data_IF_377893216151
#
_entry.id   IF_377893216151
#
_cell.length_a   1.000
_cell.length_b   1.000
_cell.length_c   1.000
_cell.angle_alpha   90.00
_cell.angle_beta   90.00
_cell.angle_gamma   90.00
#
_symmetry.space_group_name_H-M   'P 1'
#
loop_
_entity.id
_entity.type
_entity.pdbx_description
1 polymer ?
#
# COMPACT_ATOMS: atom_id res chain seq x y z
N UNK A 1 -36.28 7.43 -31.55
CA UNK A 1 -34.92 8.25 -30.94
C UNK A 1 -35.36 8.28 -29.40
N UNK A 2 -34.24 6.88 -29.23
CA UNK A 2 -34.23 7.21 -27.66
C UNK A 2 -32.93 6.78 -27.35
N UNK A 3 -32.06 7.76 -27.51
CA UNK A 3 -30.75 7.81 -26.78
C UNK A 3 -30.75 7.83 -24.80
N UNK A 4 -30.03 6.06 -24.91
CA UNK A 4 -29.60 5.97 -24.02
C UNK A 4 -28.69 7.03 -22.94
N UNK A 5 -28.93 7.73 -22.04
CA UNK A 5 -28.41 8.43 -20.75
C UNK A 5 -27.30 7.63 -20.55
N UNK A 6 -25.87 7.12 -21.03
CA UNK A 6 -24.94 6.58 -20.32
C UNK A 6 -24.72 7.58 -19.24
N UNK A 7 -25.31 6.72 -18.21
CA UNK A 7 -25.08 7.80 -17.04
C UNK A 7 -23.49 8.25 -16.65
N UNK A 8 -22.94 9.31 -17.03
CA UNK A 8 -21.62 9.42 -16.85
C UNK A 8 -21.62 9.31 -15.47
N UNK A 9 -20.91 8.60 -14.49
CA UNK A 9 -20.17 8.40 -13.55
C UNK A 9 -18.85 9.43 -13.49
N UNK A 10 -18.82 10.40 -13.45
CA UNK A 10 -17.58 11.37 -12.69
C UNK A 10 -16.60 10.40 -12.40
N UNK A 11 -16.22 10.48 -13.44
CA UNK A 11 -13.93 10.25 -13.91
C UNK A 11 -13.57 10.96 -12.96
N UNK A 12 -13.52 11.34 -11.69
CA UNK A 12 -12.63 11.88 -11.12
C UNK A 12 -10.87 11.31 -10.72
N UNK A 13 -10.49 10.49 -11.22
CA UNK A 13 -9.87 10.15 -11.48
C UNK A 13 -8.99 10.17 -12.33
N UNK A 14 -7.57 10.87 -13.10
CA UNK A 14 -7.06 11.04 -14.26
C UNK A 14 -5.68 11.14 -14.05
N UNK A 15 -5.00 10.40 -13.44
CA UNK A 15 -3.65 10.81 -12.92
C UNK A 15 -2.87 10.02 -14.47
N UNK A 16 -3.36 8.99 -14.88
CA UNK A 16 -2.77 8.35 -16.00
C UNK A 16 -3.58 7.57 -16.67
N UNK A 17 -3.85 6.95 -17.84
CA UNK A 17 -4.63 6.85 -18.80
C UNK A 17 -4.83 5.14 -18.19
N UNK A 18 -4.54 4.28 -17.47
CA UNK A 18 -4.66 2.94 -17.05
C UNK A 18 -4.16 2.45 -15.87
N UNK A 19 -5.27 3.99 -14.64
CA UNK A 19 -5.29 3.85 -13.20
C UNK A 19 -6.60 2.58 -12.84
N UNK A 20 -7.77 2.40 -13.40
CA UNK A 20 -8.53 1.99 -13.00
C UNK A 20 -8.34 0.59 -13.76
N UNK A 21 -7.74 0.18 -14.99
CA UNK A 21 -7.35 -1.53 -15.11
C UNK A 21 -5.68 -1.86 -13.87
N UNK A 22 -4.86 -0.64 -13.56
CA UNK A 22 -4.36 -1.15 -12.13
C UNK A 22 -5.24 -1.47 -11.42
N UNK A 23 -5.46 -0.61 -10.69
CA UNK A 23 -6.71 -0.94 -9.45
C UNK A 23 -7.35 -2.22 -9.22
N UNK A 24 -8.38 -2.57 -10.68
CA UNK A 24 -9.01 -3.70 -10.83
C UNK A 24 -7.64 -5.00 -10.84
N UNK A 25 -6.47 -4.73 -11.02
CA UNK A 25 -5.35 -5.71 -11.11
C UNK A 25 -5.31 -5.90 -9.96
N UNK A 26 -4.80 -4.92 -9.21
CA UNK A 26 -4.77 -5.02 -7.83
C UNK A 26 -5.45 -5.80 -6.79
N UNK A 27 -7.05 -5.27 -6.96
CA UNK A 27 -8.39 -5.54 -6.62
C UNK A 27 -8.07 -7.32 -6.68
N UNK A 28 -8.25 -7.95 -7.95
CA UNK A 28 -7.83 -9.03 -8.00
C UNK A 28 -6.59 -10.38 -7.47
N UNK A 29 -5.87 -9.22 -6.82
CA UNK A 29 -5.02 -10.08 -6.32
C UNK A 29 -5.04 -9.73 -4.94
N UNK A 30 -5.46 -8.85 -4.20
CA UNK A 30 -6.14 -8.83 -3.12
C UNK A 30 -6.99 -9.73 -2.74
N UNK A 31 -8.54 -9.73 -3.97
CA UNK A 31 -9.17 -11.29 -3.65
C UNK A 31 -9.09 -12.38 -3.29
N UNK A 32 -7.95 -12.80 -4.36
CA UNK A 32 -7.20 -14.00 -4.51
C UNK A 32 -6.52 -14.51 -3.74
N UNK A 33 -6.09 -13.63 -3.10
CA UNK A 33 -4.38 -13.56 -1.97
C UNK A 33 -5.32 -14.05 -0.37
N UNK A 34 -6.55 -13.11 -0.32
CA UNK A 34 -6.95 -12.80 1.16
C UNK A 34 -8.04 -13.64 1.41
N UNK A 35 -8.59 -14.05 0.19
CA UNK A 35 -10.30 -15.10 0.24
C UNK A 35 -9.02 -17.03 -0.09
N UNK A 36 -7.96 -16.79 0.13
CA UNK A 36 -7.32 -18.14 0.13
C UNK A 36 -6.87 -18.18 1.64
N UNK A 37 -6.72 -17.20 2.14
CA UNK A 37 -6.53 -16.82 4.17
C UNK A 37 -7.60 -17.04 4.80
N UNK A 38 -8.87 -16.28 4.55
CA UNK A 38 -9.77 -16.20 4.80
C UNK A 38 -10.75 -14.95 4.40
N UNK A 39 -11.71 -15.52 3.95
CA UNK A 39 -12.89 -14.99 2.76
C UNK A 39 -13.80 -14.25 4.13
N UNK A 40 -13.87 -14.18 4.49
CA UNK A 40 -14.39 -13.12 5.73
C UNK A 40 -13.58 -11.57 6.19
N UNK A 41 -12.08 -11.55 5.35
CA UNK A 41 -11.53 -10.30 4.80
C UNK A 41 -11.75 -9.34 4.43
N UNK A 42 -12.58 -10.32 3.17
CA UNK A 42 -13.42 -8.97 2.15
C UNK A 42 -12.49 -7.90 1.67
N UNK A 43 -11.36 -8.30 0.97
CA UNK A 43 -10.28 -7.11 0.87
C UNK A 43 -10.70 -6.00 -0.49
N UNK A 44 -10.68 -4.81 -0.23
CA UNK A 44 -10.97 -4.04 -1.10
C UNK A 44 -10.11 -3.10 -1.74
N UNK A 45 -9.61 -2.64 -2.29
CA UNK A 45 -8.51 -1.64 -3.25
C UNK A 45 -9.08 -0.71 -3.39
N UNK A 46 -8.47 0.65 -2.99
CA UNK A 46 -8.83 1.97 -3.64
C UNK A 46 -7.15 2.57 -3.86
N UNK A 47 -7.39 3.44 -5.00
CA UNK A 47 -6.14 4.36 -5.19
C UNK A 47 -6.41 5.85 -4.33
N UNK A 48 -5.12 6.56 -3.63
CA UNK A 48 -5.30 7.80 -3.49
C UNK A 48 -4.31 8.49 -4.20
N UNK A 49 -4.73 9.49 -4.91
CA UNK A 49 -3.15 10.37 -5.11
C UNK A 49 -3.20 11.82 -4.54
N UNK A 50 -2.23 11.74 -3.96
CA UNK A 50 -2.24 13.17 -3.40
C UNK A 50 -0.69 13.93 -4.33
N UNK A 51 -1.17 15.18 -3.90
CA UNK A 51 -0.31 15.86 -5.29
C UNK A 51 1.09 15.88 -4.07
N UNK A 52 1.93 16.11 -5.19
CA UNK A 52 3.44 16.76 -4.33
C UNK A 52 3.77 17.67 -4.02
N UNK A 53 3.27 18.68 -4.80
CA UNK A 53 3.09 20.52 -4.55
C UNK A 53 1.66 20.67 -4.07
N UNK A 54 0.73 20.54 -2.82
CA UNK A 54 -0.30 20.96 -2.55
C UNK A 54 -0.48 22.38 -3.13
N UNK A 55 0.83 23.49 -3.05
CA UNK A 55 0.84 25.01 -3.41
C UNK A 55 0.73 25.49 -5.40
N UNK A 56 0.98 24.19 -5.90
CA UNK A 56 0.51 24.41 -7.62
C UNK A 56 -1.37 24.29 -7.62
N UNK A 57 -2.21 24.11 -6.73
CA UNK A 57 -3.68 23.75 -6.63
C UNK A 57 -4.05 22.78 -7.37
N UNK A 58 -2.88 21.73 -7.33
CA UNK A 58 -4.03 20.39 -7.40
C UNK A 58 -4.20 19.84 -6.45
N UNK A 59 -5.81 18.96 -6.71
CA UNK A 59 -6.78 18.60 -5.35
C UNK A 59 -6.14 17.48 -5.55
N UNK A 60 -6.43 16.77 -4.28
CA UNK A 60 -6.02 15.49 -4.03
C UNK A 60 -7.68 14.53 -4.78
N UNK A 61 -6.95 13.58 -5.43
CA UNK A 61 -7.89 12.65 -6.32
C UNK A 61 -8.24 10.75 -5.66
N UNK A 62 -9.03 10.52 -5.95
CA UNK A 62 -9.50 8.98 -5.52
C UNK A 62 -9.29 8.15 -7.05
N UNK A 63 -9.54 7.01 -7.04
CA UNK A 63 -9.99 5.81 -8.09
C UNK A 63 -10.78 4.55 -6.82
N UNK A 64 -11.85 4.88 -6.63
CA UNK A 64 -12.77 4.06 -5.76
C UNK A 64 -12.50 2.43 -6.31
N UNK A 65 -12.86 1.81 -4.70
CA UNK A 65 -13.18 0.34 -5.10
C UNK A 65 -14.15 -0.45 -5.20
N UNK A 66 -14.28 -1.91 -5.88
CA UNK A 66 -15.50 -2.01 -6.49
C UNK A 66 -16.78 -1.28 -5.93
N UNK A 67 -16.92 -1.14 -4.49
CA UNK A 67 -18.26 -1.12 -3.65
C UNK A 67 -18.69 0.31 -3.42
N UNK A 68 -17.63 1.33 -3.86
CA UNK A 68 -17.68 2.80 -4.87
C UNK A 68 -17.66 3.77 -3.57
N UNK A 69 -17.17 2.94 -2.50
CA UNK A 69 -17.00 3.77 -1.00
C UNK A 69 -15.89 4.93 -1.54
N UNK A 70 -16.01 5.85 -1.18
CA UNK A 70 -15.15 7.38 -1.17
C UNK A 70 -14.55 7.30 -0.16
N UNK A 71 -13.14 7.75 0.27
CA UNK A 71 -12.14 8.16 1.05
C UNK A 71 -13.02 9.77 1.35
N UNK A 72 -13.26 10.03 3.00
CA UNK A 72 -13.43 11.70 2.63
C UNK A 72 -12.01 12.39 2.72
N UNK A 73 -11.81 13.03 1.36
CA UNK A 73 -10.70 13.77 1.09
C UNK A 73 -9.81 14.27 1.64
N UNK A 74 -10.98 15.17 2.39
CA UNK A 74 -10.35 16.61 3.58
C UNK A 74 -9.64 16.26 4.63
N UNK A 75 -9.66 14.75 5.27
CA UNK A 75 -8.83 14.22 6.07
C UNK A 75 -7.16 14.43 5.59
N UNK A 76 -6.90 14.02 4.25
CA UNK A 76 -5.48 13.90 3.58
C UNK A 76 -5.26 15.20 3.31
N UNK A 77 -5.69 16.36 3.34
CA UNK A 77 -5.18 17.41 2.94
C UNK A 77 -3.88 17.95 3.53
N UNK A 78 -3.11 17.69 4.25
CA UNK A 78 -2.04 17.63 4.78
C UNK A 78 -0.65 16.86 4.73
N UNK A 79 -1.38 15.17 4.11
CA UNK A 79 -0.60 14.05 4.24
C UNK A 79 0.94 14.25 3.49
N UNK A 80 0.62 14.71 2.17
CA UNK A 80 1.70 14.89 1.66
C UNK A 80 2.84 16.25 2.05
N UNK A 81 2.58 17.35 2.76
CA UNK A 81 3.44 17.88 3.54
C UNK A 81 4.10 17.60 4.69
N UNK A 82 3.26 17.00 5.81
CA UNK A 82 3.64 16.03 6.63
C UNK A 82 4.80 15.62 6.38
N UNK A 83 4.29 14.76 5.93
CA UNK A 83 5.32 13.38 5.12
C UNK A 83 7.03 13.76 4.78
N UNK A 84 6.45 14.96 3.98
CA UNK A 84 7.98 15.87 3.40
C UNK A 84 8.70 16.12 4.52
N UNK A 85 7.87 17.11 5.60
CA UNK A 85 8.28 17.10 6.46
C UNK A 85 8.67 16.86 7.70
N UNK A 86 8.45 15.06 7.57
CA UNK A 86 9.23 14.30 8.69
C UNK A 86 10.38 13.71 8.11
N UNK A 87 10.47 14.01 6.46
CA UNK A 87 11.40 13.24 5.93
C UNK A 87 12.79 14.99 6.35
N UNK A 88 12.52 15.76 5.82
CA UNK A 88 13.60 16.95 6.24
C UNK A 88 13.65 17.15 7.47
N UNK A 89 13.06 17.00 8.64
CA UNK A 89 13.29 16.99 9.89
C UNK A 89 14.33 15.96 10.22
N UNK A 90 14.40 14.81 9.69
CA UNK A 90 15.47 13.29 10.01
C UNK A 90 13.98 12.31 10.72
N UNK A 91 13.40 12.50 10.61
CA UNK A 91 12.10 11.76 11.65
C UNK A 91 11.79 10.49 10.77
N UNK A 92 12.15 10.17 9.54
CA UNK A 92 12.24 8.97 9.04
C UNK A 92 13.43 7.91 9.24
N UNK A 93 13.10 6.58 9.77
CA UNK A 93 13.98 5.74 10.25
C UNK A 93 14.73 5.53 8.30
N UNK A 94 15.98 5.75 9.11
CA UNK A 94 16.95 5.06 7.36
C UNK A 94 17.11 3.70 7.56
N UNK A 95 16.98 2.27 7.30
CA UNK A 95 17.69 1.34 7.15
C UNK A 95 19.37 1.38 7.04
N UNK A 96 20.02 1.58 7.62
CA UNK A 96 21.71 1.28 7.44
C UNK A 96 21.74 -0.06 6.72
N UNK A 97 21.08 -0.20 5.52
CA UNK A 97 21.88 -1.39 4.66
C UNK A 97 22.99 -0.96 3.93
N UNK A 98 23.82 -1.81 3.99
CA UNK A 98 25.28 -1.35 2.94
C UNK A 98 25.09 -1.16 1.82
N UNK A 99 23.96 -1.69 0.81
CA UNK A 99 23.58 -1.21 -0.41
C UNK A 99 22.96 0.40 -0.18
N UNK A 100 22.91 0.89 1.16
CA UNK A 100 21.87 2.06 0.84
C UNK A 100 23.47 3.02 0.94
N UNK A 101 24.77 2.63 1.27
CA UNK A 101 26.12 3.88 0.93
C UNK A 101 26.33 3.50 -0.90
N UNK A 102 25.66 2.46 -1.94
CA UNK A 102 25.89 2.97 -2.97
C UNK A 102 24.28 3.54 -4.20
N UNK A 103 23.85 3.81 -3.26
CA UNK A 103 22.29 4.42 -3.83
C UNK A 103 22.92 6.19 -4.24
N UNK A 104 21.79 6.83 -5.16
CA UNK A 104 22.53 8.05 -5.83
C UNK A 104 21.77 8.89 -4.09
N UNK A 105 22.61 9.76 -4.30
CA UNK A 105 21.71 10.87 -2.71
C UNK A 105 20.16 11.41 -3.37
N UNK A 106 19.90 11.81 -4.14
CA UNK A 106 19.02 11.83 -5.04
C UNK A 106 17.84 10.73 -5.06
N UNK A 107 18.00 9.36 -5.19
CA UNK A 107 17.57 8.36 -4.92
C UNK A 107 17.25 7.72 -3.51
N UNK A 108 17.90 8.35 -2.60
CA UNK A 108 17.79 7.96 -1.44
C UNK A 108 17.23 9.21 -0.81
N UNK A 109 16.87 10.27 -1.04
CA UNK A 109 16.22 11.35 -0.70
C UNK A 109 14.74 11.03 -0.41
N UNK A 110 14.39 10.69 -2.17
CA UNK A 110 13.05 10.39 -3.05
C UNK A 110 12.46 9.26 -1.96
N UNK A 111 13.49 8.66 -1.99
CA UNK A 111 12.77 7.49 -0.89
C UNK A 111 12.34 7.66 0.60
N UNK A 112 13.44 8.25 1.34
CA UNK A 112 12.93 9.12 2.53
C UNK A 112 11.71 9.67 2.47
N UNK A 113 11.31 10.47 1.15
CA UNK A 113 10.32 11.21 0.99
C UNK A 113 9.12 10.96 1.39
N UNK A 114 9.14 9.57 0.20
CA UNK A 114 7.89 8.70 -0.09
C UNK A 114 7.43 7.95 1.20
N UNK A 115 8.59 7.84 2.27
CA UNK A 115 8.26 6.89 3.43
C UNK A 115 7.68 7.66 4.32
N UNK A 116 7.93 9.05 4.66
CA UNK A 116 7.46 9.87 5.05
C UNK A 116 6.48 10.18 4.82
N UNK A 117 6.24 10.36 3.82
CA UNK A 117 4.53 10.25 3.37
C UNK A 117 3.46 9.20 3.31
N UNK A 118 4.05 7.81 3.69
CA UNK A 118 3.43 6.61 4.35
C UNK A 118 3.35 7.00 5.89
N UNK A 119 4.25 7.46 6.21
CA UNK A 119 4.34 7.46 7.78
C UNK A 119 3.09 8.35 8.41
N UNK A 120 2.85 9.27 7.22
CA UNK A 120 1.50 10.20 7.45
C UNK A 120 0.53 10.15 7.36
N UNK A 121 0.30 9.37 6.13
CA UNK A 121 -0.60 8.73 5.50
C UNK A 121 -1.51 8.13 6.80
N UNK A 122 -0.57 6.57 7.13
CA UNK A 122 -1.25 5.53 8.03
C UNK A 122 -2.10 6.09 9.30
N UNK A 123 -1.55 7.10 10.16
CA UNK A 123 -2.41 7.36 11.38
C UNK A 123 -3.71 8.32 11.11
N UNK A 124 -3.66 9.00 9.40
CA UNK A 124 -5.22 9.57 9.49
C UNK A 124 -5.61 7.97 8.63
N UNK A 125 -5.76 7.10 8.05
CA UNK A 125 -6.10 6.27 7.81
C UNK A 125 -6.54 5.21 9.34
N UNK A 126 -5.75 5.33 10.16
CA UNK A 126 -5.89 4.73 11.80
C UNK A 126 -7.29 5.34 12.03
N UNK A 127 -7.15 6.60 12.00
CA UNK A 127 -8.53 7.59 12.35
C UNK A 127 -9.38 7.23 11.90
N UNK A 128 -9.65 7.40 10.58
CA UNK A 128 -10.77 6.52 9.90
C UNK A 128 -11.39 5.41 10.03
N UNK A 129 -10.03 4.38 10.76
CA UNK A 129 -11.06 3.12 11.18
C UNK A 129 -11.60 3.12 12.53
N UNK A 130 -11.32 4.12 13.48
CA UNK A 130 -12.16 4.43 14.54
C UNK A 130 -13.74 4.20 14.67
N UNK A 131 -14.09 2.98 14.89
CA UNK A 131 -15.50 3.12 14.88
C UNK A 131 -16.00 2.27 14.17
N UNK A 132 -15.52 2.28 12.50
CA UNK A 132 -15.73 0.81 11.98
C UNK A 132 -15.53 -0.22 11.89
N UNK A 133 -16.25 -0.95 11.13
CA UNK A 133 -15.58 -2.27 10.80
C UNK A 133 -14.72 -2.65 10.17
N UNK A 134 -13.85 -1.94 9.35
CA UNK A 134 -12.59 -1.79 8.41
C UNK A 134 -11.40 -1.65 9.19
N UNK A 135 -10.27 -2.25 8.78
CA UNK A 135 -8.85 -1.59 8.61
C UNK A 135 -8.45 -1.24 7.30
N UNK A 136 -7.28 -0.15 7.32
CA UNK A 136 -6.94 0.80 6.10
C UNK A 136 -5.10 0.24 6.16
N UNK A 137 -4.90 -0.27 5.22
CA UNK A 137 -3.35 -0.32 5.18
C UNK A 137 -2.98 0.17 3.88
N UNK A 138 -1.62 1.09 3.71
CA UNK A 138 -1.41 2.15 2.52
C UNK A 138 -0.03 1.42 2.60
N UNK A 139 0.21 1.03 0.69
CA UNK A 139 1.45 0.62 0.07
C UNK A 139 2.24 1.60 0.27
N UNK A 140 3.67 1.47 -0.54
CA UNK A 140 4.25 2.82 -0.40
C UNK A 140 4.35 3.76 -1.73
N UNK A 141 4.30 4.75 -1.82
CA UNK A 141 4.03 5.71 -2.65
C UNK A 141 4.80 5.69 -3.49
N UNK A 142 4.19 5.82 -4.93
CA UNK A 142 5.09 6.06 -6.00
C UNK A 142 4.38 7.08 -6.90
N UNK A 143 5.75 7.97 -7.06
CA UNK A 143 5.57 9.21 -7.69
C UNK A 143 4.96 9.36 -9.53
N UNK A 144 3.38 9.81 -9.57
CA UNK A 144 3.17 9.20 -11.18
C UNK A 144 2.84 10.72 -11.10
N UNK A 145 3.01 11.66 -12.20
CA UNK A 145 2.65 12.55 -13.04
C UNK A 145 2.50 13.76 -11.62
N UNK A 146 3.28 14.25 -11.25
CA UNK A 146 3.06 15.17 -9.67
C UNK A 146 2.31 14.63 -8.64
N UNK A 147 2.20 12.93 -8.46
CA UNK A 147 1.08 12.79 -7.37
C UNK A 147 1.82 11.55 -6.79
N UNK A 148 1.86 11.97 -5.41
CA UNK A 148 1.84 10.59 -4.36
C UNK A 148 0.48 9.65 -4.98
N UNK A 149 0.96 8.00 -5.71
CA UNK A 149 -0.21 7.25 -5.85
C UNK A 149 0.67 6.48 -4.69
N UNK A 150 -0.77 6.09 -3.56
CA UNK A 150 -0.90 5.42 -2.65
C UNK A 150 -1.86 3.76 -3.31
N UNK A 151 -1.51 2.92 -2.82
CA UNK A 151 -2.82 1.75 -3.07
C UNK A 151 -3.58 1.25 -1.67
N UNK A 152 -4.29 1.69 -1.24
CA UNK A 152 -5.10 1.77 -0.21
C UNK A 152 -5.65 -0.02 -0.25
N UNK A 153 -5.30 -0.53 0.88
CA UNK A 153 -6.03 -1.97 1.57
C UNK A 153 -7.10 -1.59 2.53
N UNK A 154 -8.28 -1.87 1.83
CA UNK A 154 -9.18 -2.30 3.32
C UNK A 154 -9.47 -3.67 3.20
N UNK A 155 -10.15 -3.94 4.94
CA UNK A 155 -10.08 -5.18 5.14
C UNK A 155 -11.53 -5.00 6.23
N UNK A 156 -11.58 -6.13 6.18
CA UNK A 156 -12.79 -6.60 7.65
C UNK A 156 -12.01 -6.61 9.08
N UNK A 157 -12.29 -5.77 10.21
CA UNK A 157 -11.65 -5.49 11.16
C UNK A 157 -11.50 -6.70 12.03
N UNK A 158 -12.58 -7.45 12.21
CA UNK A 158 -13.23 -8.64 13.01
C UNK A 158 -12.19 -9.74 12.60
N UNK A 159 -12.32 -10.45 11.69
CA UNK A 159 -11.33 -11.81 10.93
C UNK A 159 -9.77 -10.99 11.01
N UNK A 160 -9.35 -10.26 10.62
CA UNK A 160 -7.80 -9.51 10.65
C UNK A 160 -7.37 -9.63 12.20
N UNK A 161 -8.31 -8.87 13.43
CA UNK A 161 -7.84 -9.36 14.57
C UNK A 161 -7.80 -10.77 15.33
N UNK A 162 -8.70 -11.57 14.83
CA UNK A 162 -9.02 -12.92 14.87
C UNK A 162 -7.43 -13.51 14.73
N UNK A 163 -7.19 -13.22 13.62
CA UNK A 163 -5.84 -14.30 12.90
C UNK A 163 -4.79 -14.42 13.95
N UNK A 164 -4.51 -15.63 13.65
CA UNK A 164 -3.54 -16.08 14.66
C UNK A 164 -1.74 -15.06 14.20
N UNK A 165 -1.48 -14.89 15.31
CA UNK A 165 -0.51 -13.98 15.43
C UNK A 165 0.98 -14.20 16.75
N UNK A 166 1.94 -14.03 16.19
CA UNK A 166 3.28 -14.26 17.11
C UNK A 166 3.36 -12.94 17.67
N UNK A 167 3.81 -12.76 18.76
CA UNK A 167 4.14 -11.21 19.85
C UNK A 167 4.91 -10.16 18.81
N UNK A 168 4.05 -9.38 18.76
CA UNK A 168 4.60 -7.81 17.79
C UNK A 168 5.90 -7.05 18.37
N UNK A 169 6.46 -6.32 17.24
CA UNK A 169 7.57 -5.25 17.96
C UNK A 169 9.28 -6.36 17.94
N UNK A 170 9.20 -7.25 16.52
CA UNK A 170 10.41 -7.42 16.42
C UNK A 170 10.68 -7.04 14.93
N UNK A 171 11.84 -6.81 14.53
CA UNK A 171 12.60 -6.78 13.42
C UNK A 171 13.71 -7.17 12.97
N UNK A 172 13.96 -7.07 11.30
CA UNK A 172 15.29 -7.88 10.93
C UNK A 172 16.38 -6.64 11.72
N UNK A 173 17.35 -6.89 11.31
CA UNK A 173 19.02 -6.29 11.95
C UNK A 173 18.98 -5.13 11.31
N UNK A 174 17.97 -5.26 10.05
CA UNK A 174 18.16 -3.68 9.10
C UNK A 174 17.29 -2.50 9.55
N UNK A 175 16.78 -3.11 10.50
CA UNK A 175 15.18 -1.97 11.25
C UNK A 175 13.69 -2.75 10.35
N UNK A 176 13.83 -3.25 9.50
CA UNK A 176 12.06 -3.93 9.17
C UNK A 176 11.65 -4.11 9.63
N UNK A 177 10.68 -4.43 9.78
CA UNK A 177 9.66 -4.96 10.72
C UNK A 177 9.20 -6.15 10.23
N UNK A 178 9.54 -8.00 11.35
CA UNK A 178 9.31 -8.86 10.79
C UNK A 178 7.83 -9.27 10.93
N UNK A 179 6.96 -9.66 9.75
CA UNK A 179 5.53 -9.88 9.74
C UNK A 179 5.52 -11.17 11.47
N UNK A 180 4.66 -11.05 11.92
CA UNK A 180 4.28 -11.63 13.22
C UNK A 180 2.88 -12.78 12.79
N UNK A 181 2.39 -12.76 11.43
CA UNK A 181 1.17 -13.69 11.18
C UNK A 181 1.54 -13.81 9.80
N UNK A 182 0.63 -14.77 9.07
CA UNK A 182 0.74 -15.15 8.12
C UNK A 182 0.05 -14.14 6.89
N UNK A 183 -1.07 -13.66 7.55
CA UNK A 183 -1.71 -12.44 6.97
C UNK A 183 -0.65 -11.17 7.10
N UNK A 184 -0.24 -10.78 8.09
CA UNK A 184 0.85 -10.29 7.79
C UNK A 184 1.85 -9.76 7.08
N UNK A 185 2.06 -10.81 6.62
CA UNK A 185 3.41 -11.65 5.59
C UNK A 185 2.72 -11.67 4.31
N UNK A 186 1.32 -12.00 4.01
CA UNK A 186 0.51 -11.62 2.75
C UNK A 186 0.03 -9.84 2.52
N UNK A 187 0.00 -9.33 3.83
CA UNK A 187 -0.02 -8.17 3.23
C UNK A 187 0.99 -7.24 2.77
N UNK A 188 2.43 -7.91 3.05
CA UNK A 188 3.41 -7.35 3.16
C UNK A 188 3.78 -7.94 1.36
N UNK A 189 3.83 -9.06 1.17
CA UNK A 189 4.09 -9.89 -0.34
C UNK A 189 3.02 -8.56 -1.06
N UNK A 190 1.81 -8.54 -1.25
CA UNK A 190 0.75 -7.78 -1.84
C UNK A 190 1.21 -6.31 -2.06
N UNK A 191 1.90 -5.17 -1.03
CA UNK A 191 2.37 -4.18 -0.88
C UNK A 191 3.35 -4.58 -1.71
N UNK A 192 4.42 -5.16 -1.73
CA UNK A 192 5.36 -5.49 -2.81
C UNK A 192 4.70 -5.51 -4.48
N UNK A 193 4.32 -6.65 -4.69
CA UNK A 193 3.54 -6.34 -5.80
C UNK A 193 2.88 -5.51 -6.66
N UNK A 194 2.11 -4.38 -5.46
CA UNK A 194 1.17 -3.71 -5.87
C UNK A 194 2.20 -2.10 -5.94
N UNK A 195 3.27 -2.40 -5.50
CA UNK A 195 4.56 -1.11 -5.49
C UNK A 195 5.29 -1.58 -6.75
N UNK A 196 5.73 -2.74 -7.39
CA UNK A 196 6.25 -3.09 -8.33
C UNK A 196 5.18 -2.98 -9.62
N UNK A 197 4.65 -3.15 -9.77
CA UNK A 197 2.98 -2.87 -10.68
C UNK A 197 3.28 -1.12 -11.01
N UNK A 198 3.00 -0.23 -9.95
CA UNK A 198 3.24 0.89 -10.19
C UNK A 198 4.61 1.55 -10.39
N UNK A 199 5.31 1.25 -11.02
CA UNK A 199 7.10 1.33 -11.00
C UNK A 199 7.00 0.93 -12.53
N UNK A 200 6.37 0.07 -12.97
CA UNK A 200 6.36 0.24 -14.64
C UNK A 200 6.19 1.21 -15.37
N UNK A 201 6.81 1.36 -16.37
CA UNK A 201 6.64 2.76 -17.36
C UNK A 201 5.12 2.79 -17.66
N UNK A 202 4.26 1.93 -17.82
CA UNK A 202 2.91 2.69 -18.16
C UNK A 202 2.08 1.80 -16.84
N UNK A 203 2.05 1.84 -15.87
CA UNK A 203 1.15 1.09 -15.11
C UNK A 203 -0.40 0.75 -15.22
N UNK A 204 -0.51 -0.42 -15.23
CA UNK A 204 -2.07 -1.02 -15.83
C UNK A 204 -2.11 -1.40 -17.25
N UNK A 205 -1.21 -1.05 -18.25
CA UNK A 205 -1.09 -1.19 -19.66
C UNK A 205 -0.97 -2.08 -19.65
N UNK A 206 0.03 -3.35 -19.27
CA UNK A 206 0.54 -4.52 -19.60
C UNK A 206 -0.71 -5.48 -20.08
N UNK A 207 -0.63 -5.74 -21.26
CA UNK A 207 -1.82 -6.84 -21.40
C UNK A 207 -1.86 -8.10 -20.96
N UNK A 208 -1.08 -8.54 -20.42
CA UNK A 208 -0.34 -9.74 -19.68
C UNK A 208 -0.35 -9.58 -18.16
N UNK A 209 -0.87 -8.79 -17.46
CA UNK A 209 -0.69 -8.86 -15.40
C UNK A 209 -1.10 -10.20 -15.49
N UNK A 210 -0.77 -11.39 -15.81
CA UNK A 210 -1.15 -12.56 -14.72
C UNK A 210 -0.41 -12.17 -13.55
N UNK A 211 -1.45 -12.12 -12.40
CA UNK A 211 -0.83 -12.29 -10.89
C UNK A 211 0.10 -13.57 -11.04
N UNK A 212 0.99 -12.57 -9.85
CA UNK A 212 1.78 -14.12 -9.51
C UNK A 212 0.88 -14.93 -8.37
N UNK A 213 0.97 -16.25 -9.18
CA UNK A 213 0.24 -17.48 -8.59
C UNK A 213 -0.02 -17.32 -7.19
N UNK A 214 -1.36 -17.04 -6.86
CA UNK A 214 -1.54 -16.78 -4.80
C UNK A 214 -1.13 -18.06 -4.43
N UNK A 215 -0.38 -18.83 -5.03
CA UNK A 215 -0.08 -19.79 -4.22
C UNK A 215 1.56 -19.32 -4.02
N UNK A 216 1.91 -18.88 -4.91
CA UNK A 216 3.36 -18.18 -4.93
C UNK A 216 3.63 -17.12 -3.81
N UNK A 217 2.72 -15.84 -3.85
CA UNK A 217 2.59 -14.94 -2.45
C UNK A 217 2.48 -15.53 -1.59
N UNK A 218 1.33 -16.64 -1.19
CA UNK A 218 1.31 -17.46 0.17
C UNK A 218 2.57 -18.26 0.43
N UNK A 219 3.22 -19.21 -0.83
CA UNK A 219 4.65 -19.51 -0.37
C UNK A 219 5.54 -18.81 0.14
N UNK A 220 5.63 -17.30 -0.54
CA UNK A 220 6.57 -16.07 0.20
C UNK A 220 6.81 -15.64 1.26
N UNK A 221 5.04 -15.86 1.38
CA UNK A 221 4.45 -14.73 2.64
C UNK A 221 4.76 -15.93 4.12
N UNK A 222 4.13 -17.47 3.59
CA UNK A 222 4.93 -18.63 4.90
C UNK A 222 6.33 -17.80 4.66
N UNK A 223 7.57 -18.47 4.31
CA UNK A 223 8.84 -18.50 4.16
C UNK A 223 9.11 -16.90 5.11
N UNK A 224 8.67 -15.83 5.07
CA UNK A 224 8.84 -14.62 5.05
C UNK A 224 8.46 -15.07 7.19
N UNK A 225 7.52 -15.04 7.19
CA UNK A 225 6.92 -15.87 8.68
C UNK A 225 7.53 -16.56 9.47
N UNK A 226 8.50 -17.55 8.80
CA UNK A 226 9.39 -18.12 9.51
C UNK A 226 10.92 -17.51 10.04
N UNK A 227 10.78 -16.66 9.53
CA UNK A 227 11.90 -15.58 10.12
C UNK A 227 11.75 -15.09 11.12
N UNK A 228 10.68 -14.99 11.66
CA UNK A 228 9.85 -14.93 13.21
C UNK A 228 10.51 -15.42 14.02
N UNK A 229 9.68 -17.07 13.95
CA UNK A 229 10.36 -17.96 14.96
C UNK A 229 11.37 -18.12 14.93
N UNK A 230 12.28 -18.28 13.93
CA UNK A 230 13.76 -18.25 13.59
C UNK A 230 14.74 -17.51 14.46
N UNK A 231 14.51 -16.30 14.21
CA UNK A 231 15.04 -14.80 15.08
C UNK A 231 14.75 -15.44 16.84
N UNK A 232 13.50 -16.13 17.13
CA UNK A 232 12.89 -15.71 18.31
C UNK A 232 14.15 -17.43 19.14
N UNK A 233 13.91 -18.44 18.77
CA UNK A 233 15.05 -19.33 19.39
C UNK A 233 16.54 -18.90 18.59
N UNK A 234 16.88 -18.02 18.10
CA UNK A 234 18.60 -17.81 18.39
C UNK A 234 18.63 -18.92 17.15
N UNK A 235 18.59 -19.51 15.99
CA UNK A 235 18.42 -20.33 15.43
C UNK A 235 19.25 -19.37 13.81
N UNK A 236 18.86 -18.24 14.03
CA UNK A 236 19.27 -17.42 12.86
C UNK A 236 20.62 -16.84 13.23
N UNK A 237 22.00 -17.50 13.48
CA UNK A 237 22.76 -17.80 12.97
C UNK A 237 23.25 -17.18 11.21
N UNK A 238 23.36 -16.12 10.99
CA UNK A 238 23.93 -15.60 9.95
C UNK A 238 24.70 -14.51 10.03
#
# INVERSE_FOLDING_TARGET
MSYLEVATVPVTFRIWSHERRYRNAAQAIAQALFDALDDELEPQVLLLGLPVDASAGQSIVQEVGPDGDELPLELFANVAERGRNLALLGQVPVATSPIDDVIDPLDLRDRIERKGVRMALQPVLDTLAEGTDYRYFSTWPIIINNYYICTILRVQHKPLLAYPALRPDRAYTDGRPLPNSLLMAAMSRFNEETVKALTEPEPGAGLLYRPRDTEELLRAAGRSLLDAPAMAVGSADW
#
